data_IF_529756393383
#
_entry.id   IF_529756393383
#
_cell.length_a   1.000
_cell.length_b   1.000
_cell.length_c   1.000
_cell.angle_alpha   90.00
_cell.angle_beta   90.00
_cell.angle_gamma   90.00
#
_symmetry.space_group_name_H-M   'P 1'
#
loop_
_entity.id
_entity.type
_entity.pdbx_description
1 polymer ?
#
# COMPACT_ATOMS: atom_id res chain seq x y z
N UNK A 1 -6.53 1.47 -5.14
CA UNK A 1 -5.23 0.46 -5.40
C UNK A 1 -4.82 0.48 -6.52
N UNK A 2 -5.37 -0.70 -6.95
CA UNK A 2 -5.26 -1.74 -8.16
C UNK A 2 -5.07 -0.81 -9.55
N UNK A 3 -6.09 0.25 -9.49
CA UNK A 3 -6.12 1.16 -10.87
C UNK A 3 -4.93 1.63 -11.04
N UNK A 4 -3.86 1.83 -9.88
CA UNK A 4 -2.71 2.91 -9.97
C UNK A 4 -1.47 1.59 -9.94
N UNK A 5 -1.69 0.39 -10.25
CA UNK A 5 -0.79 -0.83 -10.39
C UNK A 5 -0.10 -0.83 -12.08
N UNK A 6 1.00 -0.47 -12.03
CA UNK A 6 1.53 -0.99 -14.05
C UNK A 6 1.67 -2.19 -14.04
N UNK A 7 0.92 -3.06 -13.07
CA UNK A 7 1.08 -4.48 -13.95
C UNK A 7 -0.29 -5.42 -14.03
N UNK A 8 -0.88 -4.51 -13.94
CA UNK A 8 -2.38 -4.58 -14.17
C UNK A 8 -2.65 -4.52 -15.97
N UNK A 9 -2.66 -5.67 -16.96
CA UNK A 9 -2.78 -5.50 -18.04
C UNK A 9 -3.95 -4.53 -18.63
N UNK A 10 -3.81 -3.65 -19.77
CA UNK A 10 -5.13 -3.13 -19.84
C UNK A 10 -6.05 -3.74 -20.61
N UNK A 11 -7.03 -3.82 -20.30
CA UNK A 11 -8.38 -4.83 -20.37
C UNK A 11 -8.55 -5.83 -19.84
N UNK A 12 -7.79 -6.02 -18.85
CA UNK A 12 -8.00 -7.25 -18.13
C UNK A 12 -8.75 -6.41 -16.23
N UNK A 13 -9.74 -7.19 -15.96
CA UNK A 13 -10.40 -6.92 -14.79
C UNK A 13 -10.13 -8.00 -13.61
N UNK A 14 -9.73 -7.66 -12.67
CA UNK A 14 -9.57 -8.40 -11.67
C UNK A 14 -10.67 -8.58 -10.35
N UNK A 15 -11.38 -9.41 -10.58
CA UNK A 15 -12.80 -9.64 -9.68
C UNK A 15 -12.33 -10.43 -8.51
N UNK A 16 -13.02 -10.09 -7.30
CA UNK A 16 -12.22 -10.92 -5.88
C UNK A 16 -13.26 -10.14 -5.00
N UNK A 17 -13.56 -10.94 -4.11
CA UNK A 17 -14.14 -11.03 -2.72
C UNK A 17 -13.04 -11.11 -2.01
N UNK A 18 -13.36 -9.88 -1.01
CA UNK A 18 -12.13 -9.82 -0.18
C UNK A 18 -12.91 -9.65 1.64
N UNK A 19 -12.69 -10.06 2.35
CA UNK A 19 -12.95 -10.03 4.01
C UNK A 19 -11.97 -9.34 4.33
N UNK A 20 -12.37 -8.56 5.05
CA UNK A 20 -11.03 -7.33 5.84
C UNK A 20 -11.14 -7.78 7.14
N UNK A 21 -10.54 -8.17 7.91
CA UNK A 21 -10.43 -7.49 9.43
C UNK A 21 -9.13 -7.17 9.88
N UNK A 22 -9.49 -6.22 10.93
CA UNK A 22 -7.84 -4.94 11.23
C UNK A 22 -8.69 -4.94 12.81
N UNK A 23 -7.57 -4.72 13.31
CA UNK A 23 -7.11 -4.79 15.06
C UNK A 23 -6.35 -3.29 14.57
N UNK A 24 -6.37 -2.60 13.86
CA UNK A 24 -5.71 -1.05 14.06
C UNK A 24 -6.97 -0.48 14.35
N UNK A 25 -7.26 0.54 15.64
CA UNK A 25 -8.18 1.58 15.86
C UNK A 25 -8.50 2.30 15.17
N UNK A 26 -9.83 2.99 14.71
CA UNK A 26 -9.87 3.35 13.99
C UNK A 26 -10.14 4.77 14.07
N UNK A 27 -9.50 5.87 13.91
CA UNK A 27 -9.45 7.65 14.38
C UNK A 27 -8.48 7.60 15.38
N UNK A 28 -7.65 6.94 15.42
CA UNK A 28 -6.54 7.35 16.92
C UNK A 28 -5.47 7.37 16.13
N UNK A 29 -5.08 7.87 14.62
CA UNK A 29 -4.27 8.29 14.31
C UNK A 29 -3.05 7.42 14.56
N UNK A 30 -3.39 6.18 14.41
CA UNK A 30 -2.54 4.96 13.87
C UNK A 30 -2.57 4.19 12.59
N UNK A 31 -2.64 5.31 11.60
CA UNK A 31 -2.51 4.72 10.18
C UNK A 31 -3.88 3.84 9.60
N UNK A 32 -5.00 3.62 10.07
CA UNK A 32 -5.86 2.80 9.87
C UNK A 32 -6.50 2.41 8.34
N UNK A 33 -6.22 3.77 7.50
CA UNK A 33 -6.29 4.14 6.35
C UNK A 33 -4.89 3.59 5.32
N UNK A 34 -3.73 3.72 5.63
CA UNK A 34 -2.71 3.44 5.07
C UNK A 34 -2.82 1.24 5.36
N UNK A 35 -2.89 1.43 6.82
CA UNK A 35 -2.74 -0.03 6.69
C UNK A 35 -3.54 -0.94 5.94
N UNK A 36 -4.95 -0.60 5.56
CA UNK A 36 -6.06 -0.63 4.29
C UNK A 36 -5.00 -0.95 3.21
N UNK A 37 -4.98 0.03 2.95
CA UNK A 37 -4.45 0.47 1.54
C UNK A 37 -3.24 -0.35 0.97
N UNK A 38 -2.01 -0.48 2.14
CA UNK A 38 -1.02 -1.22 1.54
C UNK A 38 -1.30 -2.91 1.84
N UNK A 39 -2.23 -3.61 2.85
CA UNK A 39 -2.25 -4.61 2.70
C UNK A 39 -3.31 -4.91 1.41
N UNK A 40 -3.93 -4.43 0.75
CA UNK A 40 -4.72 -4.36 -0.80
C UNK A 40 -3.93 -4.61 -1.64
N UNK A 41 -3.24 -3.30 -2.03
CA UNK A 41 -2.20 -3.21 -2.68
C UNK A 41 -0.95 -4.47 -2.59
N UNK A 42 -0.26 -4.77 -1.56
CA UNK A 42 0.16 -6.34 -1.65
C UNK A 42 -0.68 -7.61 -1.94
N UNK A 43 -1.48 -7.94 -1.87
CA UNK A 43 -2.65 -8.53 -2.24
C UNK A 43 -2.89 -8.49 -3.56
N UNK A 44 -3.22 -7.95 -3.95
CA UNK A 44 -2.86 -7.62 -5.94
C UNK A 44 -1.44 -7.94 -5.92
N UNK A 45 -0.68 -7.37 -5.37
CA UNK A 45 0.53 -8.05 -6.14
C UNK A 45 1.00 -9.10 -5.94
N UNK A 46 0.98 -9.55 -5.08
CA UNK A 46 0.99 -11.20 -5.05
C UNK A 46 0.40 -12.17 -6.14
N UNK A 47 -0.63 -11.37 -6.41
CA UNK A 47 -1.46 -12.27 -7.99
C UNK A 47 -0.70 -11.87 -9.07
N UNK A 48 -0.25 -10.55 -9.17
CA UNK A 48 -0.06 -10.09 -10.73
C UNK A 48 1.35 -9.81 -10.93
N UNK A 49 2.12 -9.89 -9.71
CA UNK A 49 3.73 -10.29 -10.27
C UNK A 49 4.34 -11.69 -9.91
N UNK A 50 5.69 -11.92 -9.52
CA UNK A 50 6.79 -12.85 -9.43
C UNK A 50 6.64 -13.01 -8.26
N UNK A 51 6.65 -14.03 -7.18
CA UNK A 51 6.56 -13.89 -5.52
C UNK A 51 7.87 -13.42 -4.81
N UNK A 52 9.07 -13.24 -5.63
CA UNK A 52 10.39 -12.46 -5.04
C UNK A 52 10.33 -10.98 -5.53
N UNK A 53 9.57 -10.78 -6.67
CA UNK A 53 9.75 -9.31 -6.82
C UNK A 53 8.73 -8.25 -6.22
N UNK A 54 7.58 -8.85 -5.02
CA UNK A 54 6.97 -8.26 -4.61
C UNK A 54 7.98 -7.80 -2.95
N UNK A 55 8.99 -8.24 -2.72
CA UNK A 55 9.53 -8.43 -1.56
C UNK A 55 10.59 -7.35 -1.74
N UNK A 56 11.04 -7.07 -2.72
CA UNK A 56 12.27 -5.97 -3.24
C UNK A 56 11.77 -4.68 -2.40
N UNK A 57 12.71 -3.88 -2.24
CA UNK A 57 13.10 -2.53 -1.61
C UNK A 57 12.12 -1.41 -2.86
N UNK A 58 12.48 -1.59 -4.22
CA UNK A 58 11.65 -0.96 -5.00
C UNK A 58 10.36 -1.34 -5.14
N UNK A 59 9.87 -2.31 -4.96
CA UNK A 59 8.41 -2.56 -5.00
C UNK A 59 7.99 -2.18 -3.45
N UNK A 60 8.73 -2.41 -2.37
CA UNK A 60 7.94 -1.75 -1.08
C UNK A 60 7.83 -0.28 -1.31
N UNK A 61 8.99 0.55 -1.91
CA UNK A 61 8.57 1.88 -1.83
C UNK A 61 7.75 2.57 -2.78
N UNK A 62 7.40 1.71 -4.09
CA UNK A 62 6.60 2.04 -4.97
C UNK A 62 4.89 1.53 -4.87
N UNK A 63 4.85 0.62 -3.69
CA UNK A 63 3.71 0.17 -3.10
C UNK A 63 3.18 2.09 -2.41
N UNK A 64 4.22 1.57 -1.60
CA UNK A 64 3.63 2.80 -0.90
C UNK A 64 3.39 4.30 -1.29
N UNK A 65 4.00 4.34 -2.57
CA UNK A 65 4.08 5.70 -3.17
C UNK A 65 2.13 5.50 -4.16
N UNK A 66 2.24 4.43 -4.22
CA UNK A 66 0.44 3.95 -5.38
C UNK A 66 -0.41 4.20 -4.20
N UNK A 67 -0.05 3.79 -2.95
CA UNK A 67 -1.43 4.10 -1.68
C UNK A 67 -1.23 5.61 -1.49
N UNK A 68 -0.86 6.39 -1.44
CA UNK A 68 -0.55 7.74 -0.95
C UNK A 68 -1.43 8.18 -2.28
N UNK A 69 -1.25 8.27 -3.43
CA UNK A 69 -1.37 8.27 -4.59
C UNK A 69 -2.92 8.09 -4.51
N UNK A 70 -3.55 7.00 -4.50
CA UNK A 70 -4.77 6.39 -4.21
C UNK A 70 -5.64 7.00 -2.74
N UNK A 71 -4.82 7.75 -1.84
CA UNK A 71 -5.79 7.96 -0.53
C UNK A 71 -5.84 9.69 -0.65
N UNK A 72 -4.85 10.27 -1.76
CA UNK A 72 -4.76 11.95 -2.34
C UNK A 72 -5.97 11.94 -3.24
N UNK A 73 -6.10 11.27 -4.09
CA UNK A 73 -6.87 11.11 -5.55
C UNK A 73 -8.06 10.59 -5.55
N UNK A 74 -8.51 9.73 -5.03
CA UNK A 74 -9.67 8.66 -4.89
C UNK A 74 -10.16 8.87 -3.50
N UNK A 75 -9.77 8.64 -2.43
CA UNK A 75 -10.61 9.23 -1.48
C UNK A 75 -10.49 10.58 -1.08
N UNK A 76 -9.67 11.57 -1.52
CA UNK A 76 -9.91 13.03 -1.20
C UNK A 76 -9.01 13.69 -0.02
N UNK A 77 -8.11 12.46 0.05
CA UNK A 77 -7.70 12.57 1.55
C UNK A 77 -6.38 13.37 1.38
N UNK A 78 -6.08 14.54 1.61
CA UNK A 78 -4.62 15.07 1.39
C UNK A 78 -3.80 13.92 2.41
N UNK A 79 -2.59 13.67 2.24
CA UNK A 79 -1.49 13.51 3.11
C UNK A 79 0.31 13.03 2.54
N UNK A 80 0.49 13.27 3.47
CA UNK A 80 1.82 12.84 3.36
C UNK A 80 2.45 11.28 3.22
N UNK A 81 3.53 11.06 3.03
CA UNK A 81 4.03 9.56 2.54
C UNK A 81 4.03 8.58 3.91
N UNK A 82 4.55 9.17 5.04
CA UNK A 82 4.77 8.16 6.46
C UNK A 82 3.85 7.42 6.45
N UNK A 83 2.75 7.14 6.55
CA UNK A 83 1.90 6.26 7.26
C UNK A 83 2.27 4.77 5.89
N UNK A 84 2.17 5.21 4.74
CA UNK A 84 2.21 4.66 3.57
C UNK A 84 3.79 3.59 3.59
N UNK A 85 4.67 4.44 4.13
CA UNK A 85 6.07 3.91 3.99
C UNK A 85 6.16 3.14 5.08
N UNK A 86 5.77 3.63 6.15
CA UNK A 86 6.30 2.64 7.44
C UNK A 86 4.99 1.09 7.42
N UNK A 87 4.18 1.22 6.63
CA UNK A 87 3.25 0.01 6.61
C UNK A 87 3.49 -0.71 5.87
N UNK A 88 3.87 -0.30 4.76
CA UNK A 88 4.71 -1.20 3.28
C UNK A 88 6.26 -1.33 3.82
N UNK A 89 7.11 -0.98 4.68
CA UNK A 89 9.10 -1.24 3.95
C UNK A 89 9.20 -1.19 5.78
N UNK A 90 8.38 -0.78 6.82
CA UNK A 90 8.82 -1.14 8.02
C UNK A 90 9.59 -2.45 8.12
N UNK A 91 10.43 -2.68 9.51
CA UNK A 91 11.11 -4.10 9.61
C UNK A 91 10.75 -3.95 11.21
N UNK A 92 10.78 -5.74 11.70
CA UNK A 92 10.37 -5.34 13.23
C UNK A 92 11.71 -4.92 13.71
N UNK A 93 11.68 -4.56 15.12
CA UNK A 93 12.81 -4.01 15.99
C UNK A 93 14.01 -2.98 15.17
N UNK A 94 12.93 -2.14 13.86
CA UNK A 94 13.98 -0.67 13.76
C UNK A 94 12.82 0.47 13.53
N UNK A 95 13.39 1.51 13.43
CA UNK A 95 12.63 2.83 12.96
C UNK A 95 13.09 2.86 11.43
N UNK A 96 12.18 3.31 10.94
CA UNK A 96 12.26 3.40 9.29
C UNK A 96 12.61 5.23 8.61
N UNK A 97 13.97 5.41 8.52
CA UNK A 97 14.28 7.13 8.46
C UNK A 97 13.79 7.36 7.16
N UNK A 98 12.48 8.31 7.38
CA UNK A 98 12.38 8.57 5.83
C UNK A 98 12.48 10.09 5.56
N UNK A 99 13.01 10.37 4.19
CA UNK A 99 13.81 11.33 3.56
C UNK A 99 13.49 11.59 2.62
N UNK A 100 12.46 12.98 2.94
CA UNK A 100 11.30 13.62 1.91
C UNK A 100 11.88 14.74 0.78
N UNK A 101 13.24 15.14 1.24
CA UNK A 101 13.96 15.96 0.32
C UNK A 101 13.98 15.59 -0.72
#
# INVERSE_FOLDING_TARGET
VAQYMDHVPNGYTLNFEIAISSNVPLGSGLSSSAALEVSVARFVEEIVMKQNDVLTKEAKVARALKCQKAENEWCNSPCGIMDQFVSSAGEMGAVLLIDCE
#
